data_IF_395428568903
#
_entry.id   IF_395428568903
#
_cell.length_a   1.000
_cell.length_b   1.000
_cell.length_c   1.000
_cell.angle_alpha   90.00
_cell.angle_beta   90.00
_cell.angle_gamma   90.00
#
_symmetry.space_group_name_H-M   'P 1'
#
loop_
_entity.id
_entity.type
_entity.pdbx_description
1 polymer ?
#
# COMPACT_ATOMS: atom_id res chain seq x y z
N UNK A 1 -12.15 -32.15 16.37
CA UNK A 1 -11.10 -31.33 17.61
C UNK A 1 -10.24 -30.46 16.85
N UNK A 2 -9.26 -30.69 15.80
CA UNK A 2 -8.34 -30.63 15.62
C UNK A 2 -8.26 -29.47 14.49
N UNK A 3 -9.28 -29.79 12.97
CA UNK A 3 -9.43 -29.27 12.24
C UNK A 3 -9.87 -27.74 12.42
N UNK A 4 -10.89 -28.19 13.16
CA UNK A 4 -11.47 -26.15 13.60
C UNK A 4 -10.82 -25.56 14.29
N UNK A 5 -9.54 -25.55 15.49
CA UNK A 5 -9.05 -24.93 15.98
C UNK A 5 -7.92 -24.69 14.98
N UNK A 6 -7.42 -25.40 14.33
CA UNK A 6 -6.65 -24.72 13.12
C UNK A 6 -7.41 -23.49 12.14
N UNK A 7 -7.96 -23.75 11.84
CA UNK A 7 -8.94 -23.18 10.74
C UNK A 7 -9.00 -21.46 11.89
N UNK A 8 -9.66 -22.15 12.96
CA UNK A 8 -9.60 -20.30 14.01
C UNK A 8 -8.14 -20.20 14.07
N UNK A 9 -7.37 -20.51 14.57
CA UNK A 9 -5.68 -20.17 14.64
C UNK A 9 -5.19 -19.81 13.43
N UNK A 10 -5.26 -20.13 12.29
CA UNK A 10 -4.56 -19.79 11.12
C UNK A 10 -5.78 -18.60 10.77
N UNK A 11 -7.44 -18.68 10.66
CA UNK A 11 -7.71 -17.26 10.29
C UNK A 11 -7.49 -16.14 10.87
N UNK A 12 -7.00 -16.10 12.67
CA UNK A 12 -6.54 -15.37 13.90
C UNK A 12 -4.76 -14.79 13.58
N UNK A 13 -4.12 -15.62 12.73
CA UNK A 13 -3.04 -15.46 12.28
C UNK A 13 -3.04 -14.43 11.06
N UNK A 14 -3.68 -15.27 10.42
CA UNK A 14 -3.41 -14.14 8.82
C UNK A 14 -4.67 -13.19 9.08
N UNK A 15 -5.38 -12.48 9.70
CA UNK A 15 -5.64 -11.33 10.22
C UNK A 15 -4.87 -10.43 10.97
N UNK A 16 -4.25 -10.94 12.30
CA UNK A 16 -3.25 -10.10 13.05
C UNK A 16 -1.88 -9.88 11.68
N UNK A 17 -1.72 -10.65 11.27
CA UNK A 17 -0.22 -10.39 10.25
C UNK A 17 -0.95 -9.08 8.71
N UNK A 18 -2.05 -9.32 8.56
CA UNK A 18 -2.48 -8.73 7.51
C UNK A 18 -2.07 -7.24 8.36
N UNK A 19 -3.19 -7.03 9.20
CA UNK A 19 -3.89 -5.71 9.86
C UNK A 19 -2.18 -4.83 10.38
N UNK A 20 -1.79 -5.50 11.01
CA UNK A 20 -0.59 -4.45 11.73
C UNK A 20 0.60 -4.06 10.26
N UNK A 21 1.06 -4.87 9.33
CA UNK A 21 1.94 -5.07 8.67
C UNK A 21 1.21 -3.67 7.69
N UNK A 22 -0.09 -3.84 7.32
CA UNK A 22 -0.87 -3.28 6.21
C UNK A 22 -0.92 -1.55 6.97
N UNK A 23 -1.37 -1.76 8.07
CA UNK A 23 -1.02 0.04 8.72
C UNK A 23 -0.42 0.84 8.86
N UNK A 24 1.19 -0.17 9.45
CA UNK A 24 2.01 0.64 9.88
C UNK A 24 3.11 1.50 8.06
N UNK A 25 2.51 0.32 6.92
CA UNK A 25 3.17 0.58 5.96
C UNK A 25 2.18 2.04 5.52
N UNK A 26 0.78 1.98 5.63
CA UNK A 26 0.58 3.15 5.57
C UNK A 26 0.55 4.41 6.15
N UNK A 27 1.20 4.36 7.67
CA UNK A 27 1.64 5.42 8.41
C UNK A 27 3.10 5.77 7.38
N UNK A 28 3.80 4.96 7.26
CA UNK A 28 5.45 5.03 6.51
C UNK A 28 4.57 6.08 5.07
N UNK A 29 3.98 5.85 4.76
CA UNK A 29 3.46 6.06 3.34
C UNK A 29 3.61 7.49 3.51
N UNK A 30 2.63 7.88 4.58
CA UNK A 30 1.99 9.06 4.55
C UNK A 30 3.11 9.87 4.98
N UNK A 31 4.01 9.64 6.00
CA UNK A 31 5.16 10.23 6.81
C UNK A 31 6.12 10.47 5.12
N UNK A 32 6.69 9.53 4.24
CA UNK A 32 7.04 9.61 3.12
C UNK A 32 6.29 10.98 2.14
N UNK A 33 4.86 11.19 2.16
CA UNK A 33 4.52 12.34 1.45
C UNK A 33 4.72 13.50 2.53
N UNK A 34 4.78 13.68 3.63
CA UNK A 34 4.93 14.65 4.07
C UNK A 34 6.00 15.10 3.88
N UNK A 35 7.49 14.19 4.13
CA UNK A 35 8.33 14.80 3.95
C UNK A 35 8.56 14.85 2.49
N UNK A 36 8.35 14.46 1.51
CA UNK A 36 8.58 14.35 0.42
C UNK A 36 7.77 14.62 -0.60
N UNK A 37 6.86 16.04 -0.36
CA UNK A 37 5.55 16.60 -1.00
C UNK A 37 6.12 17.14 -2.73
N UNK A 38 7.13 17.30 -3.27
CA UNK A 38 7.17 17.10 -5.15
C UNK A 38 6.95 15.62 -5.61
N UNK A 39 7.34 14.54 -4.19
CA UNK A 39 6.94 13.37 -4.66
C UNK A 39 5.57 12.85 -5.09
N UNK A 40 4.84 13.60 -3.70
CA UNK A 40 3.45 13.22 -3.66
C UNK A 40 2.48 13.69 -4.67
N UNK A 41 3.36 15.28 -5.29
CA UNK A 41 2.24 15.90 -6.74
C UNK A 41 2.85 15.28 -7.95
N UNK A 42 3.99 14.62 -7.80
CA UNK A 42 4.34 13.93 -9.36
C UNK A 42 3.27 12.86 -8.88
N UNK A 43 2.97 11.51 -8.40
CA UNK A 43 1.98 10.64 -7.92
C UNK A 43 0.55 11.10 -8.22
N UNK A 44 0.25 12.34 -7.65
CA UNK A 44 -0.85 12.69 -7.85
C UNK A 44 -1.59 12.93 -9.47
N UNK A 45 -0.53 14.01 -9.93
CA UNK A 45 -0.59 14.23 -11.63
C UNK A 45 -0.42 12.98 -12.31
N UNK A 46 0.19 12.32 -12.38
CA UNK A 46 0.21 10.17 -12.92
C UNK A 46 -1.36 10.33 -12.86
N UNK A 47 -2.05 9.65 -11.76
CA UNK A 47 -3.18 9.70 -11.54
C UNK A 47 -4.54 10.60 -12.08
N UNK A 48 -3.87 11.61 -11.93
CA UNK A 48 -4.80 12.42 -12.06
C UNK A 48 -5.08 12.57 -13.69
N UNK A 49 -3.96 11.81 -14.57
CA UNK A 49 -3.68 12.40 -16.37
C UNK A 49 -4.40 10.93 -16.65
N UNK A 50 -4.28 9.43 -15.88
CA UNK A 50 -4.32 7.79 -16.04
C UNK A 50 -5.85 7.85 -16.10
N UNK A 51 -6.47 8.46 -15.22
CA UNK A 51 -7.60 7.66 -14.47
C UNK A 51 -8.33 9.08 -14.44
N UNK A 52 -8.20 10.39 -14.34
CA UNK A 52 -9.23 11.46 -14.51
C UNK A 52 -9.19 11.71 -12.68
N UNK A 53 -9.91 12.85 -12.59
CA UNK A 53 -10.28 13.82 -11.42
C UNK A 53 -11.16 12.89 -10.97
N UNK A 54 -12.36 12.36 -11.47
CA UNK A 54 -13.55 11.82 -10.98
C UNK A 54 -13.72 10.09 -10.36
N UNK A 55 -12.96 9.80 -10.81
CA UNK A 55 -13.17 8.44 -10.54
C UNK A 55 -11.41 7.65 -9.77
N UNK A 56 -11.94 6.56 -9.26
CA UNK A 56 -10.83 6.24 -8.17
C UNK A 56 -10.25 5.09 -8.97
N UNK A 57 -8.69 4.55 -9.02
CA UNK A 57 -8.05 3.88 -9.73
C UNK A 57 -8.63 2.54 -9.73
N UNK A 58 -8.82 1.37 -10.21
CA UNK A 58 -9.01 0.12 -10.26
C UNK A 58 -7.26 -0.55 -10.39
N UNK A 59 -7.21 -1.79 -9.82
CA UNK A 59 -6.47 -2.82 -10.08
C UNK A 59 -5.77 -2.90 -11.07
N UNK A 60 -6.38 -3.35 -12.37
CA UNK A 60 -6.12 -3.16 -14.11
C UNK A 60 -5.22 -1.97 -14.49
N UNK A 61 -5.49 -0.96 -13.77
CA UNK A 61 -4.96 0.65 -14.01
C UNK A 61 -3.48 0.47 -13.35
N UNK A 62 -3.08 -0.77 -12.79
CA UNK A 62 -1.72 -0.90 -12.29
C UNK A 62 -0.24 -0.34 -13.32
N UNK A 63 -0.77 -1.44 -14.63
CA UNK A 63 0.12 -1.28 -15.35
C UNK A 63 0.85 -0.03 -16.09
N UNK A 64 -0.27 0.99 -15.87
CA UNK A 64 -0.25 2.07 -16.65
C UNK A 64 -0.31 3.01 -15.44
N UNK A 65 0.55 2.49 -14.26
CA UNK A 65 0.27 4.08 -13.38
C UNK A 65 2.18 3.64 -12.62
N UNK A 66 2.93 3.42 -13.76
CA UNK A 66 4.53 3.39 -13.07
C UNK A 66 5.28 4.14 -11.90
N UNK A 67 4.87 5.36 -12.05
CA UNK A 67 4.72 6.50 -10.92
C UNK A 67 4.35 6.20 -9.43
N UNK A 68 3.54 5.82 -9.90
CA UNK A 68 2.56 5.38 -8.57
C UNK A 68 2.95 4.01 -7.57
N UNK A 69 3.33 3.36 -8.96
CA UNK A 69 3.75 1.51 -8.42
C UNK A 69 5.26 1.72 -7.68
N UNK A 70 5.74 2.81 -8.66
CA UNK A 70 7.47 3.20 -8.01
C UNK A 70 7.32 3.89 -6.20
N UNK A 71 6.48 4.52 -6.00
CA UNK A 71 6.44 5.19 -4.72
C UNK A 71 5.68 4.33 -3.90
N UNK A 72 4.84 3.34 -4.10
CA UNK A 72 4.18 2.20 -3.13
C UNK A 72 5.77 1.38 -2.96
N UNK A 73 6.45 1.27 -4.17
CA UNK A 73 8.01 0.49 -4.05
C UNK A 73 8.88 0.56 -2.90
N UNK A 74 9.09 2.20 -3.35
CA UNK A 74 9.68 3.06 -2.59
C UNK A 74 9.42 3.24 -1.29
N UNK A 75 8.44 3.91 -0.69
CA UNK A 75 7.56 3.30 0.66
C UNK A 75 8.70 2.18 1.47
N UNK A 76 8.23 0.70 1.19
CA UNK A 76 8.42 -0.56 1.55
C UNK A 76 9.72 -0.46 1.55
N UNK A 77 10.91 0.34 0.41
CA UNK A 77 12.34 0.06 0.88
C UNK A 77 13.16 1.04 1.48
N UNK A 78 12.14 1.91 1.31
CA UNK A 78 12.96 3.58 2.44
C UNK A 78 12.95 2.97 3.96
N UNK A 79 11.58 2.69 4.41
CA UNK A 79 11.32 2.34 6.22
C UNK A 79 10.88 1.08 5.85
N UNK A 80 11.69 0.09 5.37
CA UNK A 80 10.88 -1.50 5.57
C UNK A 80 10.62 -2.05 7.13
N UNK A 81 9.29 -2.50 7.13
CA UNK A 81 9.06 -3.03 8.43
C UNK A 81 9.73 -4.14 9.28
N UNK A 82 9.95 -4.57 8.85
CA UNK A 82 11.04 -5.62 8.87
C UNK A 82 12.60 -5.90 8.14
N UNK A 83 13.38 -5.87 9.12
CA UNK A 83 14.87 -6.06 8.28
C UNK A 83 14.62 -6.78 7.20
#
# INVERSE_FOLDING_TARGET
PDAEQVIKNTAGVLFAAGADTTANTLNTFILAMALFPDTQKKAQAELHSVVGRAQLPDFEDKDILPYTVAVYKETMRWHPLVP
#
